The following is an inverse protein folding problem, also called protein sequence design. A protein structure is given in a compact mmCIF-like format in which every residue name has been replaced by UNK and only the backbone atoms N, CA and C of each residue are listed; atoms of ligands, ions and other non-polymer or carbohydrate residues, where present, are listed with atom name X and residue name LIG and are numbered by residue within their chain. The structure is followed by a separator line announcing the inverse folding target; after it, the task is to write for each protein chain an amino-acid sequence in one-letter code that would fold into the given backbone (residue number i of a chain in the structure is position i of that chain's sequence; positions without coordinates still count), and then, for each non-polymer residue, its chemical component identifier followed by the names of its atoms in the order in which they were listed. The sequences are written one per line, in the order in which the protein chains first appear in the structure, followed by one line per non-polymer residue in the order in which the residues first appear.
data_IF_481078629119
#
_entry.id   IF_481078629119
#
_cell.length_a   1.000
_cell.length_b   1.000
_cell.length_c   1.000
_cell.angle_alpha   90.00
_cell.angle_beta   90.00
_cell.angle_gamma   90.00
#
_symmetry.space_group_name_H-M   'P 1'
#
loop_
_entity.id
_entity.type
_entity.pdbx_description
1 polymer ?
#
# COMPACT_ATOMS: atom_id res chain seq x y z
N UNK A 1 27.57 42.01 4.28
CA UNK A 1 25.71 42.28 4.02
C UNK A 1 25.19 42.32 3.13
N UNK A 2 24.10 41.57 2.66
CA UNK A 2 23.78 41.87 1.76
C UNK A 2 23.37 40.38 0.45
N UNK A 3 22.78 40.11 -0.90
CA UNK A 3 22.33 39.37 -1.21
C UNK A 3 23.69 38.50 -2.04
N UNK A 4 24.97 39.10 -1.65
CA UNK A 4 25.74 38.14 -2.37
C UNK A 4 25.94 36.71 -2.02
N UNK A 5 26.16 35.64 -2.65
CA UNK A 5 27.08 34.60 -2.37
C UNK A 5 25.65 33.50 -1.29
N UNK A 6 24.23 33.71 -1.52
CA UNK A 6 23.55 33.08 -0.48
C UNK A 6 22.63 31.62 -0.81
N UNK A 7 23.78 31.01 -1.34
CA UNK A 7 23.86 29.42 -1.53
C UNK A 7 22.91 28.71 -0.40
N UNK A 8 22.13 28.18 -0.37
CA UNK A 8 21.68 27.55 1.20
C UNK A 8 22.57 26.36 2.06
N UNK A 9 22.56 25.94 2.96
CA UNK A 9 23.12 24.93 3.72
C UNK A 9 22.23 23.98 3.82
N UNK A 10 22.70 22.31 3.87
CA UNK A 10 22.06 21.30 4.19
C UNK A 10 20.95 21.85 5.48
N UNK A 11 19.71 21.95 5.57
CA UNK A 11 18.78 21.95 6.98
C UNK A 11 18.10 20.69 7.32
N UNK A 12 17.24 19.89 5.73
CA UNK A 12 16.75 18.77 6.42
C UNK A 12 16.25 18.21 5.02
N UNK A 13 15.43 17.09 5.16
CA UNK A 13 15.07 16.38 4.08
C UNK A 13 13.47 16.45 3.47
N UNK A 14 12.88 16.75 2.32
CA UNK A 14 11.56 16.65 1.78
C UNK A 14 11.11 15.70 1.16
N UNK A 15 9.82 15.44 1.08
CA UNK A 15 9.16 14.11 0.08
C UNK A 15 8.39 15.47 -1.12
N UNK A 16 8.64 15.15 -1.97
CA UNK A 16 7.63 15.26 -3.67
C UNK A 16 6.50 14.82 -3.48
N UNK A 17 5.49 15.26 -3.36
CA UNK A 17 4.11 13.88 -3.84
C UNK A 17 3.21 15.06 -4.91
N UNK A 18 2.83 13.79 -5.90
CA UNK A 18 2.35 13.96 -7.10
C UNK A 18 0.56 13.79 -6.39
N UNK A 19 -0.24 14.71 -7.44
CA UNK A 19 -1.83 14.22 -7.89
C UNK A 19 -1.91 12.81 -7.56
N UNK A 20 -3.05 12.48 -6.75
CA UNK A 20 -3.45 10.65 -6.85
C UNK A 20 -1.87 9.83 -5.88
N UNK A 21 -1.05 10.06 -5.81
CA UNK A 21 0.31 9.59 -4.59
C UNK A 21 0.04 8.86 -3.63
N UNK A 22 -0.34 7.76 -3.15
CA UNK A 22 -0.80 6.94 -1.85
C UNK A 22 0.57 7.50 -0.91
N UNK A 23 -0.15 8.56 0.11
CA UNK A 23 1.08 8.96 1.44
C UNK A 23 1.46 7.63 2.63
N UNK A 24 0.05 7.03 3.00
CA UNK A 24 0.11 5.95 3.80
C UNK A 24 -0.94 4.88 3.43
N UNK A 25 -0.67 3.73 3.96
CA UNK A 25 -1.61 2.77 4.01
C UNK A 25 -1.60 1.67 4.95
N UNK A 26 -2.79 1.15 5.29
CA UNK A 26 -2.78 0.33 6.73
C UNK A 26 -3.93 -0.97 6.38
N UNK A 27 -3.79 -1.80 6.87
CA UNK A 27 -4.27 -3.26 7.23
C UNK A 27 -5.25 -2.96 8.41
N UNK A 28 -5.95 -3.38 8.28
CA UNK A 28 -6.75 -4.01 9.68
C UNK A 28 -7.72 -5.26 9.05
N UNK A 29 -8.35 -5.84 10.64
CA UNK A 29 -9.42 -6.33 10.23
C UNK A 29 -10.49 -5.44 10.17
N UNK A 30 -11.43 -6.15 10.29
CA UNK A 30 -12.96 -5.66 9.54
C UNK A 30 -13.67 -5.05 10.56
N UNK A 31 -13.62 -5.32 11.50
CA UNK A 31 -14.02 -4.91 13.09
C UNK A 31 -12.96 -3.59 13.33
N UNK A 32 -12.22 -3.42 13.24
CA UNK A 32 -11.41 -2.00 13.12
C UNK A 32 -11.39 -0.92 12.00
N UNK A 33 -12.10 -1.10 10.99
CA UNK A 33 -12.34 -0.23 10.05
C UNK A 33 -12.52 0.76 10.21
N UNK A 34 -13.57 1.28 11.23
CA UNK A 34 -14.28 2.20 12.23
C UNK A 34 -12.94 3.10 12.77
N UNK A 35 -12.30 2.52 13.62
CA UNK A 35 -10.72 3.55 13.89
C UNK A 35 -10.04 3.84 13.52
N UNK A 36 -9.75 2.95 11.98
CA UNK A 36 -8.75 3.41 10.94
C UNK A 36 -9.00 3.99 10.47
N UNK A 37 -10.19 4.49 9.82
CA UNK A 37 -10.64 5.62 9.10
C UNK A 37 -10.60 6.94 10.06
N UNK A 38 -10.93 6.80 11.36
CA UNK A 38 -10.09 8.08 12.56
C UNK A 38 -9.23 8.64 12.54
N UNK A 39 -8.26 7.32 13.20
CA UNK A 39 -6.68 7.48 13.16
C UNK A 39 -6.23 8.44 11.79
N UNK A 40 -6.76 8.09 10.23
CA UNK A 40 -6.39 8.01 9.43
C UNK A 40 -6.62 9.27 8.69
N UNK A 41 -8.15 10.43 9.07
CA UNK A 41 -8.22 11.47 9.70
C UNK A 41 -7.66 12.27 10.38
N UNK A 42 -7.34 12.22 11.11
CA UNK A 42 -6.64 12.67 12.27
C UNK A 42 -5.28 13.16 11.51
N UNK A 43 -4.15 11.68 11.22
CA UNK A 43 -3.34 11.91 11.11
C UNK A 43 -2.94 12.53 9.57
N UNK A 44 -3.84 13.12 8.48
CA UNK A 44 -3.86 13.86 7.38
C UNK A 44 -4.11 15.59 8.10
N UNK A 45 -4.56 15.61 8.95
CA UNK A 45 -4.55 17.32 9.85
C UNK A 45 -3.18 17.60 9.92
N UNK A 46 -2.10 16.60 10.26
CA UNK A 46 -0.65 17.21 10.42
C UNK A 46 -0.29 17.30 9.12
N UNK A 47 -0.29 16.84 7.86
CA UNK A 47 -0.04 17.25 6.58
C UNK A 47 -0.78 18.11 6.27
N UNK A 48 0.22 19.24 5.63
CA UNK A 48 -0.52 20.13 4.57
C UNK A 48 -1.22 20.09 3.73
N UNK A 49 -2.48 20.86 3.17
CA UNK A 49 -2.88 20.48 1.82
C UNK A 49 -4.02 19.69 2.00
N UNK A 50 -4.93 19.32 1.15
CA UNK A 50 -6.13 18.51 1.47
C UNK A 50 -5.68 16.88 0.93
N UNK A 51 -5.97 16.24 1.57
CA UNK A 51 -5.84 14.66 1.61
C UNK A 51 -7.47 14.07 1.78
N UNK A 52 -7.55 12.67 0.97
CA UNK A 52 -9.12 11.77 1.10
C UNK A 52 -8.31 10.30 1.79
N UNK A 53 -9.39 10.01 2.33
CA UNK A 53 -8.79 8.71 2.88
C UNK A 53 -9.84 7.61 1.98
N UNK A 54 -9.36 6.75 1.69
CA UNK A 54 -10.33 5.74 0.41
C UNK A 54 -10.04 4.69 0.90
N UNK A 55 -11.38 3.78 1.22
CA UNK A 55 -11.15 2.17 1.31
C UNK A 55 -10.39 1.12 0.14
N UNK A 56 -9.71 0.88 0.48
CA UNK A 56 -9.47 -0.09 -0.78
C UNK A 56 -10.54 -1.42 -1.63
N UNK A 57 -10.49 -2.12 -2.63
CA UNK A 57 -10.73 -3.23 -2.97
C UNK A 57 -10.28 -4.34 -2.85
N UNK A 58 -8.57 -3.84 -2.65
CA UNK A 58 -7.88 -4.85 -2.79
C UNK A 58 -7.56 -5.63 -1.27
N UNK A 59 -6.76 -6.92 -1.51
CA UNK A 59 -6.86 -7.66 -0.11
C UNK A 59 -5.29 -7.45 0.52
N UNK A 60 -5.59 -6.39 1.51
CA UNK A 60 -4.11 -5.89 2.04
C UNK A 60 -3.34 -4.94 1.02
N UNK A 61 -1.82 -5.34 1.16
CA UNK A 61 -1.39 -4.37 0.32
C UNK A 61 -0.86 -5.40 -1.07
N UNK A 62 -1.71 -5.61 -1.57
CA UNK A 62 -1.28 -6.79 -2.86
C UNK A 62 -2.21 -6.33 -3.47
N UNK A 63 -2.21 -6.73 -5.18
CA UNK A 63 -2.73 -6.25 -6.27
C UNK A 63 -4.41 -6.83 -6.99
N UNK A 64 -4.44 -7.94 -5.82
CA UNK A 64 -5.98 -8.89 -5.95
C UNK A 64 -6.72 -8.25 -5.31
N UNK A 65 -8.31 -8.33 -5.99
CA UNK A 65 -9.26 -7.91 -5.08
C UNK A 65 -9.76 -8.65 -3.94
N UNK A 66 -10.22 -8.30 -3.10
CA UNK A 66 -10.96 -8.83 -1.79
C UNK A 66 -12.09 -10.32 -2.56
N UNK A 67 -12.70 -9.87 -3.25
CA UNK A 67 -13.87 -10.53 -3.74
C UNK A 67 -13.11 -11.94 -4.68
N UNK A 68 -11.69 -12.01 -5.38
CA UNK A 68 -11.22 -12.70 -5.93
C UNK A 68 -10.24 -13.72 -5.01
N UNK A 69 -9.90 -12.78 -4.10
CA UNK A 69 -8.63 -14.08 -3.20
C UNK A 69 -9.50 -15.26 -2.26
N UNK A 70 -10.86 -14.98 -1.68
CA UNK A 70 -10.98 -16.79 -1.04
C UNK A 70 -10.94 -17.74 -2.49
N UNK A 71 -11.66 -17.29 -3.36
CA UNK A 71 -11.70 -18.40 -4.28
C UNK A 71 -10.00 -18.94 -5.00
N UNK A 72 -9.12 -17.89 -4.90
CA UNK A 72 -7.91 -18.11 -5.18
C UNK A 72 -6.73 -18.71 -4.25
N UNK A 73 -7.26 -18.15 -3.27
CA UNK A 73 -7.20 -19.28 -1.63
C UNK A 73 -7.55 -20.42 -2.13
N UNK A 74 -8.53 -20.38 -2.09
CA UNK A 74 -9.55 -22.12 -2.33
C UNK A 74 -8.96 -23.12 -3.29
N UNK A 75 -8.60 -22.30 -4.42
CA UNK A 75 -7.57 -23.00 -5.32
C UNK A 75 -6.72 -23.31 -5.53
N UNK A 76 -5.52 -22.99 -4.41
CA UNK A 76 -4.67 -23.14 -4.41
C UNK A 76 -3.40 -22.36 -4.67
N UNK A 77 -3.39 -21.19 -5.61
CA UNK A 77 -2.83 -20.19 -6.84
C UNK A 77 -2.12 -18.96 -6.13
N UNK A 78 -2.07 -18.99 -4.54
CA UNK A 78 -1.96 -18.16 -4.04
C UNK A 78 -0.35 -18.87 -3.13
N UNK A 79 0.54 -17.99 -3.36
CA UNK A 79 1.88 -18.64 -2.76
C UNK A 79 2.03 -17.67 -1.62
N UNK A 80 2.35 -17.84 -0.30
CA UNK A 80 2.19 -17.09 0.90
C UNK A 80 4.23 -16.72 1.08
N UNK A 81 4.60 -15.22 0.87
CA UNK A 81 5.89 -14.80 1.39
C UNK A 81 5.37 -14.09 2.50
N UNK A 82 5.41 -14.68 3.70
CA UNK A 82 5.32 -14.18 4.71
C UNK A 82 3.94 -12.80 4.69
N UNK A 83 4.90 -11.57 4.62
CA UNK A 83 3.64 -10.20 5.16
C UNK A 83 2.92 -10.10 3.90
N UNK A 84 2.91 -10.51 2.81
CA UNK A 84 2.17 -10.31 1.81
C UNK A 84 1.98 -12.29 0.66
N UNK A 85 1.20 -12.21 0.05
CA UNK A 85 1.00 -12.90 -0.96
C UNK A 85 1.10 -13.08 -2.41
N UNK A 86 1.31 -13.45 -3.42
CA UNK A 86 1.74 -13.25 -4.96
C UNK A 86 0.90 -14.50 -5.11
N UNK A 87 0.14 -14.37 -6.35
CA UNK A 87 -0.29 -15.47 -7.34
C UNK A 87 0.95 -15.84 -8.00
N UNK A 88 0.45 -17.17 -7.95
CA UNK A 88 1.16 -17.89 -9.31
C UNK A 88 0.42 -17.56 -10.24
N UNK A 89 1.63 -17.39 -11.43
CA UNK A 89 1.18 -17.18 -12.84
C UNK A 89 1.52 -18.38 -13.58
N UNK A 90 0.42 -18.27 -14.98
CA UNK A 90 0.35 -19.58 -15.42
C UNK A 90 1.96 -19.28 -16.70
N UNK A 91 2.30 -18.29 -16.63
CA UNK A 91 3.54 -18.67 -17.28
C UNK A 91 4.85 -18.79 -16.61
N UNK A 92 5.19 -19.01 -15.21
CA UNK A 92 6.08 -19.83 -14.55
C UNK A 92 7.05 -21.09 -14.91
N UNK A 93 7.85 -20.96 -13.79
CA UNK A 93 8.82 -22.40 -14.17
C UNK A 93 7.96 -23.29 -13.71
N UNK A 94 7.83 -24.43 -14.47
CA UNK A 94 7.45 -25.78 -13.96
C UNK A 94 8.16 -25.95 -12.94
N UNK A 95 7.91 -26.63 -11.73
CA UNK A 95 8.31 -26.67 -10.54
C UNK A 95 7.55 -27.71 -9.71
N UNK A 96 7.76 -28.56 -9.37
CA UNK A 96 6.20 -29.61 -8.34
C UNK A 96 5.65 -28.98 -7.73
N UNK A 97 5.86 -27.53 -6.92
CA UNK A 97 4.71 -27.00 -6.95
C UNK A 97 3.62 -25.92 -7.83
N UNK A 98 3.79 -25.84 -8.90
CA UNK A 98 3.39 -25.43 -10.01
C UNK A 98 2.80 -26.45 -11.07
N UNK A 99 3.06 -27.68 -10.83
CA UNK A 99 2.86 -28.67 -11.53
C UNK A 99 0.93 -29.19 -11.65
N UNK A 100 0.80 -28.78 -10.47
CA UNK A 100 -0.93 -28.96 -10.00
C UNK A 100 -1.51 -27.98 -9.82
N UNK A 101 -0.97 -26.62 -9.98
CA UNK A 101 -2.21 -25.46 -9.53
C UNK A 101 -2.80 -24.73 -10.55
#
# INVERSE_FOLDING_TARGET
TGMRHSYGKPNGTCARVRIGQILLSMRTKEGYVPQALEALRRAKMKFPGRQIVVMSKYWGFTDILRSQYEALRDAGKLQQRGIHVKLITPKGKITQRNLMA
#
